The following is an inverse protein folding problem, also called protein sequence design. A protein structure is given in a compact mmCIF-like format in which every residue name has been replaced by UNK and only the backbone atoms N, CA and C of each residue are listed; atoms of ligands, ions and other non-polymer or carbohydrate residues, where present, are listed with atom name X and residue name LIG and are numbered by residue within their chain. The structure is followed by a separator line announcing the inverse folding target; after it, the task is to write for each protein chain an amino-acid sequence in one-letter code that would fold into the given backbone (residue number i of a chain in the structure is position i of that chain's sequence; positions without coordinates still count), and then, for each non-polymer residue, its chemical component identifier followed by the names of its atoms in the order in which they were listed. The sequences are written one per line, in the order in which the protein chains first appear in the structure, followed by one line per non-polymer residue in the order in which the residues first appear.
data_IF_270948074270
#
_entry.id   IF_270948074270
#
_cell.length_a   1.000
_cell.length_b   1.000
_cell.length_c   1.000
_cell.angle_alpha   90.00
_cell.angle_beta   90.00
_cell.angle_gamma   90.00
#
_symmetry.space_group_name_H-M   'P 1'
#
loop_
_entity.id
_entity.type
_entity.pdbx_description
1 polymer ?
#
# COMPACT_ATOMS: atom_id res chain seq x y z
N UNK A 1 39.45 25.86 49.91
CA UNK A 1 39.50 24.57 50.21
C UNK A 1 39.03 23.70 48.71
N UNK A 2 39.68 22.92 48.13
CA UNK A 2 39.90 22.12 47.29
C UNK A 2 38.35 21.30 47.12
N UNK A 3 36.90 21.19 46.21
CA UNK A 3 36.43 20.61 45.43
C UNK A 3 35.97 20.34 44.25
N UNK A 4 37.06 19.39 43.98
CA UNK A 4 36.54 19.03 42.24
C UNK A 4 35.75 18.19 42.32
N UNK A 5 34.47 18.79 41.85
CA UNK A 5 33.47 17.79 41.13
C UNK A 5 33.52 16.51 40.48
N UNK A 6 33.65 15.45 40.85
CA UNK A 6 33.80 13.83 39.61
C UNK A 6 33.49 14.00 38.59
N UNK A 7 34.22 13.76 37.85
CA UNK A 7 34.31 13.68 35.82
C UNK A 7 33.52 11.95 36.25
N UNK A 8 32.12 12.32 35.95
CA UNK A 8 32.24 10.34 35.26
C UNK A 8 31.55 11.07 33.83
N UNK A 9 32.11 10.57 32.91
CA UNK A 9 31.39 9.65 30.92
C UNK A 9 32.94 9.64 31.37
N UNK A 10 32.24 8.39 30.00
CA UNK A 10 31.54 7.97 29.26
C UNK A 10 31.55 6.30 28.85
N UNK A 11 30.42 6.80 27.81
CA UNK A 11 29.97 5.31 27.31
C UNK A 11 29.22 3.97 27.76
N UNK A 12 27.64 3.70 27.31
CA UNK A 12 27.51 2.25 27.58
C UNK A 12 26.24 2.84 26.59
N UNK A 13 26.67 2.32 24.95
CA UNK A 13 25.81 1.46 24.09
C UNK A 13 24.56 1.52 24.06
N UNK A 14 23.58 2.70 23.41
CA UNK A 14 22.32 2.21 22.80
C UNK A 14 22.46 2.80 22.01
N UNK A 15 22.30 2.65 20.63
CA UNK A 15 22.28 2.77 19.11
C UNK A 15 20.83 3.50 18.98
N UNK A 16 21.21 5.04 18.97
CA UNK A 16 20.01 6.06 18.78
C UNK A 16 20.03 5.84 16.95
N UNK A 17 18.58 4.49 16.96
CA UNK A 17 18.19 4.19 15.61
C UNK A 17 17.46 5.53 15.83
N UNK A 18 17.61 6.55 14.68
CA UNK A 18 16.46 7.85 14.81
C UNK A 18 15.36 7.59 14.67
N UNK A 19 13.97 8.18 15.23
CA UNK A 19 12.96 7.42 14.46
C UNK A 19 12.65 7.69 13.23
N UNK A 20 12.46 6.71 12.41
CA UNK A 20 12.04 7.04 10.99
C UNK A 20 11.71 8.36 10.50
N UNK A 21 12.40 8.88 9.37
CA UNK A 21 11.64 9.82 8.90
C UNK A 21 9.87 9.80 8.92
N UNK A 22 9.38 11.01 8.90
CA UNK A 22 7.94 10.72 8.67
C UNK A 22 7.66 10.48 7.61
N UNK A 23 8.49 10.75 5.98
CA UNK A 23 8.82 10.22 5.24
C UNK A 23 8.70 8.99 4.89
N UNK A 24 9.93 8.03 5.91
CA UNK A 24 9.60 6.57 5.61
C UNK A 24 8.99 5.67 6.41
N UNK A 25 8.27 6.30 7.10
CA UNK A 25 7.39 5.74 8.30
C UNK A 25 5.88 5.71 7.36
N UNK A 26 5.59 7.16 6.65
CA UNK A 26 4.58 6.74 5.63
C UNK A 26 4.58 6.25 4.32
N UNK A 27 6.17 5.87 4.13
CA UNK A 27 6.66 4.79 2.69
C UNK A 27 6.01 3.44 3.08
N UNK A 28 6.95 3.03 4.20
CA UNK A 28 6.59 1.62 5.13
C UNK A 28 4.75 1.44 5.28
N UNK A 29 4.60 2.14 5.99
CA UNK A 29 2.85 2.06 6.56
C UNK A 29 2.13 1.79 4.61
N UNK A 30 2.95 2.54 3.93
CA UNK A 30 2.20 2.34 2.37
C UNK A 30 2.21 1.21 2.11
N UNK A 31 3.72 0.81 1.99
CA UNK A 31 3.99 -0.53 1.77
C UNK A 31 3.23 -1.66 2.52
N UNK A 32 2.85 -1.51 3.20
CA UNK A 32 1.92 -2.70 3.87
C UNK A 32 0.48 -2.34 3.61
N UNK A 33 0.12 -1.18 3.27
CA UNK A 33 -1.16 -1.01 3.38
C UNK A 33 -1.34 -1.62 1.60
N UNK A 34 -0.60 -1.49 0.92
CA UNK A 34 -0.89 -1.90 -0.47
C UNK A 34 -0.59 -3.67 -0.24
N UNK A 35 0.39 -4.26 0.20
CA UNK A 35 0.39 -5.88 0.61
C UNK A 35 -0.73 -6.07 1.05
N UNK A 36 -1.65 -5.49 1.96
CA UNK A 36 -2.72 -5.91 3.02
C UNK A 36 -3.94 -5.67 1.45
N UNK A 37 -3.89 -4.74 0.66
CA UNK A 37 -5.06 -4.74 -0.24
C UNK A 37 -4.99 -5.79 -1.34
N UNK A 38 -3.98 -5.63 -1.86
CA UNK A 38 -3.64 -7.16 -2.85
C UNK A 38 -3.70 -8.76 -2.37
N UNK A 39 -3.59 -9.31 -1.01
CA UNK A 39 -4.16 -9.66 0.31
C UNK A 39 -5.42 -9.92 -0.32
N UNK A 40 -6.43 -8.62 0.21
CA UNK A 40 -7.58 -8.78 0.30
C UNK A 40 -8.39 -9.12 -0.98
N UNK A 41 -8.02 -8.31 -2.04
CA UNK A 41 -8.50 -8.44 -3.33
C UNK A 41 -8.60 -10.12 -3.91
N UNK A 42 -7.45 -10.96 -3.37
CA UNK A 42 -7.39 -11.86 -4.06
C UNK A 42 -8.69 -12.96 -2.72
N UNK A 43 -8.64 -12.86 -1.23
CA UNK A 43 -8.99 -13.48 -0.50
C UNK A 43 -10.67 -13.13 -1.06
N UNK A 44 -10.60 -11.80 -1.30
CA UNK A 44 -12.39 -11.33 -1.69
C UNK A 44 -12.74 -12.16 -2.79
N UNK A 45 -12.04 -12.12 -4.14
CA UNK A 45 -12.12 -13.12 -5.34
C UNK A 45 -12.16 -14.47 -5.02
N UNK A 46 -11.71 -15.38 -3.66
CA UNK A 46 -11.94 -16.99 -3.06
C UNK A 46 -12.96 -16.55 -2.97
N UNK A 47 -13.74 -15.74 -1.89
CA UNK A 47 -14.43 -16.08 -1.13
C UNK A 47 -15.91 -16.04 -2.08
N UNK A 48 -15.80 -15.03 -2.79
CA UNK A 48 -16.99 -15.06 -3.89
C UNK A 48 -16.84 -16.62 -4.84
N UNK A 49 -16.21 -17.37 -4.81
CA UNK A 49 -15.97 -17.96 -6.15
C UNK A 49 -15.97 -17.40 -7.35
N UNK A 50 -15.33 -15.85 -7.36
CA UNK A 50 -15.24 -15.65 -8.39
C UNK A 50 -13.26 -15.68 -8.72
N UNK A 51 -13.42 -16.75 -10.13
CA UNK A 51 -12.03 -16.57 -10.66
C UNK A 51 -11.74 -15.68 -11.10
N UNK A 52 -10.71 -15.30 -10.70
CA UNK A 52 -9.21 -14.24 -11.15
C UNK A 52 -9.17 -14.86 -12.75
N UNK A 53 -8.90 -13.91 -13.85
CA UNK A 53 -8.49 -14.69 -15.30
C UNK A 53 -7.37 -14.54 -14.74
N UNK A 54 -6.20 -15.10 -15.64
CA UNK A 54 -4.71 -15.43 -15.41
C UNK A 54 -4.12 -14.15 -15.39
N UNK A 55 -4.69 -13.29 -16.18
CA UNK A 55 -4.00 -11.48 -16.18
C UNK A 55 -4.13 -11.20 -14.90
N UNK A 56 -5.37 -10.89 -14.16
CA UNK A 56 -5.63 -10.43 -12.73
C UNK A 56 -4.98 -10.77 -11.57
N UNK A 57 -4.54 -12.19 -11.85
CA UNK A 57 -3.43 -13.01 -11.08
C UNK A 57 -2.15 -12.57 -11.19
N UNK A 58 -1.92 -12.65 -12.53
CA UNK A 58 -0.49 -12.19 -12.77
C UNK A 58 -0.05 -10.84 -12.30
N UNK A 59 -1.28 -9.89 -12.74
CA UNK A 59 -1.09 -8.29 -12.25
C UNK A 59 -0.90 -8.37 -10.64
N UNK A 60 -1.80 -9.13 -10.04
CA UNK A 60 -1.41 -9.18 -8.51
C UNK A 60 -0.35 -9.33 -8.01
N UNK A 61 0.18 -10.24 -8.65
CA UNK A 61 1.83 -11.32 -8.56
C UNK A 61 2.90 -9.46 -8.82
N UNK A 62 2.65 -9.48 -9.50
CA UNK A 62 3.67 -8.32 -10.53
C UNK A 62 4.05 -7.24 -9.39
N UNK A 63 2.78 -6.81 -8.73
CA UNK A 63 2.51 -5.74 -8.30
C UNK A 63 3.18 -5.91 -6.61
N UNK A 64 2.78 -7.33 -6.53
CA UNK A 64 3.05 -7.44 -5.12
C UNK A 64 4.78 -7.51 -4.89
N UNK A 65 5.46 -8.19 -6.14
CA UNK A 65 6.39 -8.58 -5.67
C UNK A 65 7.64 -7.23 -6.24
N UNK A 66 6.94 -6.13 -6.92
CA UNK A 66 7.43 -4.85 -7.13
C UNK A 66 7.23 -3.94 -5.65
N UNK A 67 6.31 -4.25 -4.97
CA UNK A 67 6.12 -3.50 -3.60
C UNK A 67 6.96 -4.00 -2.53
N UNK A 68 6.98 -5.17 -2.67
CA UNK A 68 8.59 -6.20 -1.92
C UNK A 68 9.33 -5.25 -2.23
N UNK A 69 10.22 -5.85 -3.21
CA UNK A 69 11.36 -5.25 -3.48
C UNK A 69 11.86 -3.51 -3.32
N UNK A 70 10.78 -2.87 -3.83
CA UNK A 70 11.21 -1.37 -3.86
C UNK A 70 10.17 -0.73 -2.79
N UNK A 71 9.50 -1.18 -2.11
CA UNK A 71 8.41 -0.63 -1.38
C UNK A 71 7.22 0.75 -2.17
N UNK A 72 7.07 0.31 -3.06
CA UNK A 72 6.06 0.74 -3.97
C UNK A 72 6.15 0.31 -5.55
N UNK A 73 4.54 -0.36 -6.17
CA UNK A 73 4.41 -0.89 -7.32
C UNK A 73 4.99 0.01 -8.46
N UNK A 74 5.50 1.51 -8.10
CA UNK A 74 6.18 2.41 -9.56
C UNK A 74 7.34 2.95 -8.99
N UNK A 75 7.98 3.40 -10.02
CA UNK A 75 9.18 3.77 -9.71
C UNK A 75 8.92 5.21 -9.84
N UNK A 76 8.05 6.11 -10.42
CA UNK A 76 7.65 7.31 -10.77
C UNK A 76 7.03 7.57 -9.37
N UNK A 77 7.68 8.99 -8.73
CA UNK A 77 6.92 9.86 -7.62
C UNK A 77 6.23 10.53 -8.35
N UNK A 78 5.81 11.24 -9.43
CA UNK A 78 5.06 12.14 -10.30
C UNK A 78 3.62 11.10 -10.73
N UNK A 79 3.71 9.79 -10.83
CA UNK A 79 2.85 8.28 -11.15
C UNK A 79 2.11 7.76 -9.70
N UNK A 80 2.19 8.70 -8.65
CA UNK A 80 1.66 8.40 -7.11
C UNK A 80 2.08 9.27 -6.94
N UNK A 81 1.14 10.00 -5.32
CA UNK A 81 1.41 10.95 -4.85
C UNK A 81 2.84 10.64 -3.43
N UNK A 82 3.53 11.46 -2.72
CA UNK A 82 5.09 10.60 -2.20
C UNK A 82 4.14 10.27 -0.97
N UNK A 83 4.58 9.34 -0.67
CA UNK A 83 4.09 7.82 0.32
C UNK A 83 2.82 7.18 0.25
N UNK A 84 2.61 6.59 -1.38
CA UNK A 84 1.78 6.11 -2.15
C UNK A 84 2.30 5.20 -2.81
N UNK A 85 2.25 3.44 -2.33
CA UNK A 85 3.24 2.32 -2.82
C UNK A 85 2.01 2.07 -3.95
N UNK A 86 1.18 2.37 -4.42
CA UNK A 86 0.68 2.14 -5.67
C UNK A 86 -0.17 3.56 -6.86
N UNK A 87 0.62 3.34 -8.19
CA UNK A 87 -0.05 4.89 -9.01
C UNK A 87 -1.63 4.63 -9.08
N UNK A 88 -1.82 6.00 -9.13
CA UNK A 88 -3.62 6.06 -9.52
C UNK A 88 -4.32 4.64 -10.10
N UNK A 89 -3.66 4.46 -11.60
CA UNK A 89 -4.00 3.51 -12.41
C UNK A 89 -4.19 2.05 -11.96
N UNK A 90 -3.16 1.59 -11.12
CA UNK A 90 -2.75 0.17 -10.47
C UNK A 90 -3.96 0.04 -9.27
N UNK A 91 -4.07 1.42 -8.71
CA UNK A 91 -4.99 1.41 -7.15
C UNK A 91 -6.32 1.35 -8.13
N UNK A 92 -7.20 2.03 -9.16
CA UNK A 92 -8.33 1.93 -9.93
C UNK A 92 -8.62 0.42 -10.45
N UNK A 93 -7.47 -0.28 -10.69
CA UNK A 93 -7.50 -1.78 -11.51
C UNK A 93 -7.95 -2.76 -10.37
N UNK A 94 -7.33 -2.15 -8.67
CA UNK A 94 -7.27 -3.07 -7.56
C UNK A 94 -8.70 -3.15 -7.22
N UNK A 95 -9.69 -1.88 -7.45
CA UNK A 95 -10.90 -1.52 -7.25
C UNK A 95 -11.79 -2.18 -7.87
N UNK A 96 -11.55 -2.16 -9.30
CA UNK A 96 -12.38 -3.39 -10.35
C UNK A 96 -12.27 -4.79 -9.76
N UNK A 97 -11.11 -4.81 -9.43
CA UNK A 97 -11.05 -6.33 -9.08
C UNK A 97 -12.23 -6.71 -7.85
N UNK A 98 -11.87 -5.66 -6.77
CA UNK A 98 -12.38 -5.98 -5.51
C UNK A 98 -14.25 -6.12 -5.85
N UNK A 99 -14.44 -4.82 -6.89
CA UNK A 99 -15.83 -4.71 -6.95
C UNK A 99 -16.35 -5.91 -7.46
N UNK A 100 -15.74 -6.29 -8.76
CA UNK A 100 -16.04 -7.69 -9.43
C UNK A 100 -16.42 -9.03 -8.36
N UNK A 101 -15.05 -8.97 -7.54
CA UNK A 101 -15.36 -10.32 -6.47
C UNK A 101 -16.49 -9.79 -5.23
N UNK A 102 -16.90 -8.36 -5.15
CA UNK A 102 -17.69 -8.57 -4.25
C UNK A 102 -19.67 -8.35 -5.27
N UNK A 103 -19.54 -8.66 -6.31
CA UNK A 103 -20.74 -8.79 -7.23
C UNK A 103 -21.53 -7.92 -7.30
N UNK A 104 -20.40 -6.41 -7.36
CA UNK A 104 -20.68 -4.95 -8.07
C UNK A 104 -20.31 -4.72 -9.22
N UNK A 105 -21.38 -4.79 -10.32
CA UNK A 105 -20.87 -4.46 -11.50
C UNK A 105 -20.33 -3.27 -12.08
N UNK A 106 -19.13 -3.16 -12.97
CA UNK A 106 -18.45 -2.32 -13.31
C UNK A 106 -19.26 -0.74 -13.71
N UNK A 107 -19.44 -0.05 -12.39
CA UNK A 107 -19.89 0.87 -12.94
C UNK A 107 -19.18 1.99 -13.96
N UNK A 108 -20.29 2.53 -14.78
CA UNK A 108 -19.41 3.27 -16.05
C UNK A 108 -18.80 4.70 -15.63
N UNK A 109 -17.26 5.01 -15.77
CA UNK A 109 -17.02 5.94 -15.27
C UNK A 109 -17.83 7.56 -16.22
N UNK A 110 -18.26 8.29 -15.55
CA UNK A 110 -18.96 9.08 -16.06
C UNK A 110 -20.51 9.33 -16.54
N UNK A 111 -21.53 9.65 -15.99
CA UNK A 111 -23.04 9.95 -16.10
C UNK A 111 -23.95 8.62 -17.26
N UNK A 112 -24.49 7.88 -16.14
CA UNK A 112 -25.97 7.17 -16.08
C UNK A 112 -26.70 7.16 -14.55
N UNK A 113 -27.12 8.65 -14.28
CA UNK A 113 -28.57 8.23 -13.13
C UNK A 113 -29.45 7.11 -14.31
N UNK A 114 -29.61 5.99 -13.77
CA UNK A 114 -30.55 4.79 -14.12
C UNK A 114 -31.39 4.97 -13.27
N UNK A 115 -32.78 5.02 -14.04
CA UNK A 115 -34.39 6.12 -13.82
C UNK A 115 -34.37 5.45 -12.11
N UNK A 116 -34.60 6.19 -11.51
CA UNK A 116 -36.32 6.66 -11.05
C UNK A 116 -37.12 6.60 -11.82
N UNK A 117 -38.02 5.20 -11.63
CA UNK A 117 -39.42 5.00 -12.28
C UNK A 117 -39.78 3.61 -12.80
N UNK A 118 -39.99 3.37 -10.98
CA UNK A 118 -41.61 2.79 -10.84
C UNK A 118 -42.17 2.91 -9.90
#
# INVERSE_FOLDING_TARGET
MKRKSPSTSPKGDRASKEAPSPYEAQREAAKRAALNALKRARRSAEKAGVSLSEWEGEFLGSVEDRVKTYGRAFGDPEKGAPGQALSAMQGRKLKEITRKANGEEPRPRWGRKKGIGD
#
